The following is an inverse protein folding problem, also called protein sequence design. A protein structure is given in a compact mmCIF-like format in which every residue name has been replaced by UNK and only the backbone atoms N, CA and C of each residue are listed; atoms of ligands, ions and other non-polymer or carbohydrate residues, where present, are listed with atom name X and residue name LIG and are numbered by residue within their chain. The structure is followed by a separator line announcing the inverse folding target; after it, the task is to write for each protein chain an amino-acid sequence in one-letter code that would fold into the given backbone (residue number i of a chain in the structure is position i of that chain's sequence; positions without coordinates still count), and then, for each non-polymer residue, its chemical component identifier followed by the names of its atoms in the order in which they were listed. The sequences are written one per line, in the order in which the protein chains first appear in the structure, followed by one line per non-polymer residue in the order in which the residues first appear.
data_IF_880785638181
#
_entry.id   IF_880785638181
#
_cell.length_a   1.000
_cell.length_b   1.000
_cell.length_c   1.000
_cell.angle_alpha   90.00
_cell.angle_beta   90.00
_cell.angle_gamma   90.00
#
_symmetry.space_group_name_H-M   'P 1'
#
loop_
_entity.id
_entity.type
_entity.pdbx_description
1 polymer ?
#
# COMPACT_ATOMS: atom_id res chain seq x y z
N UNK A 1 -20.33 10.82 7.95
CA UNK A 1 -19.99 9.31 7.96
C UNK A 1 -18.44 9.23 6.99
N UNK A 2 -18.82 9.39 5.30
CA UNK A 2 -18.32 8.96 4.42
C UNK A 2 -16.23 9.73 5.05
N UNK A 3 -16.55 11.17 5.28
CA UNK A 3 -15.75 11.66 5.07
C UNK A 3 -14.60 11.06 6.18
N UNK A 4 -14.92 10.36 7.27
CA UNK A 4 -14.51 9.88 8.32
C UNK A 4 -13.64 8.73 8.54
N UNK A 5 -14.64 7.84 7.35
CA UNK A 5 -13.93 6.34 6.77
C UNK A 5 -12.82 6.57 6.02
N UNK A 6 -13.14 7.76 4.93
CA UNK A 6 -11.66 7.90 4.06
C UNK A 6 -10.45 8.86 4.69
N UNK A 7 -10.31 9.64 5.75
CA UNK A 7 -9.63 9.57 6.72
C UNK A 7 -9.05 8.41 7.21
N UNK A 8 -9.85 7.56 7.92
CA UNK A 8 -9.58 6.71 8.73
C UNK A 8 -8.61 5.23 7.46
N UNK A 9 -9.07 5.39 6.18
CA UNK A 9 -8.30 4.42 5.67
C UNK A 9 -6.98 4.94 5.16
N UNK A 10 -7.31 6.59 4.29
CA UNK A 10 -5.91 7.00 4.40
C UNK A 10 -4.82 6.87 5.47
N UNK A 11 -5.31 7.28 6.94
CA UNK A 11 -4.20 6.71 8.30
C UNK A 11 -3.95 5.85 7.84
N UNK A 12 -4.78 4.56 7.93
CA UNK A 12 -4.02 3.00 7.56
C UNK A 12 -3.43 2.48 6.29
N UNK A 13 -3.25 3.44 5.86
CA UNK A 13 -2.58 2.87 4.66
C UNK A 13 -1.46 3.99 4.49
N UNK A 14 -1.16 4.94 4.90
CA UNK A 14 -0.10 5.94 5.28
C UNK A 14 0.86 4.73 6.29
N UNK A 15 0.07 4.18 7.58
CA UNK A 15 0.69 3.22 8.76
C UNK A 15 1.25 1.92 8.23
N UNK A 16 0.73 1.02 6.84
CA UNK A 16 1.21 0.49 6.03
C UNK A 16 2.38 0.42 5.29
N UNK A 17 1.95 1.73 4.49
CA UNK A 17 3.43 2.17 3.74
C UNK A 17 4.50 2.14 5.08
N UNK A 18 4.38 3.16 6.11
CA UNK A 18 5.31 3.40 7.06
C UNK A 18 6.21 2.11 7.72
N UNK A 19 5.16 0.78 7.88
CA UNK A 19 5.59 -0.32 8.57
C UNK A 19 6.15 -0.79 7.15
N UNK A 20 6.21 -0.63 5.97
CA UNK A 20 6.42 -1.55 4.83
C UNK A 20 8.02 -0.86 4.84
N UNK A 21 8.29 0.41 5.10
CA UNK A 21 9.36 1.66 4.51
C UNK A 21 9.94 0.66 5.85
N UNK A 22 9.79 0.69 6.91
CA UNK A 22 10.60 0.63 8.33
C UNK A 22 10.87 -1.26 7.68
N UNK A 23 10.56 -2.17 7.46
CA UNK A 23 10.76 -3.42 7.57
C UNK A 23 12.18 -3.58 6.68
N UNK A 24 11.92 -2.58 5.14
CA UNK A 24 12.92 -2.25 4.21
C UNK A 24 13.95 -2.17 4.91
N UNK A 25 13.85 -0.84 4.98
CA UNK A 25 15.42 -0.33 6.06
C UNK A 25 15.77 -1.33 7.04
N UNK A 26 15.15 -1.91 7.72
CA UNK A 26 15.08 -2.71 8.81
C UNK A 26 16.50 -4.46 8.16
N UNK A 27 15.64 -4.91 7.04
CA UNK A 27 16.33 -5.82 6.03
C UNK A 27 17.27 -5.52 5.71
N UNK A 28 17.61 -3.97 5.01
CA UNK A 28 18.51 -3.91 4.59
C UNK A 28 19.90 -3.71 5.57
N UNK A 29 19.80 -3.11 6.49
CA UNK A 29 20.37 -3.09 8.05
C UNK A 29 20.65 -4.02 8.42
N UNK A 30 20.13 -5.50 7.91
CA UNK A 30 20.15 -7.11 8.92
C UNK A 30 19.76 -7.12 10.04
N UNK A 31 19.31 -6.03 10.15
CA UNK A 31 19.29 -5.88 11.58
C UNK A 31 17.83 -7.45 12.82
N UNK A 32 18.60 -7.51 13.33
CA UNK A 32 17.55 -8.71 14.63
C UNK A 32 16.28 -8.72 14.82
N UNK A 33 15.95 -6.92 14.68
CA UNK A 33 14.60 -6.87 14.66
C UNK A 33 13.18 -7.10 13.48
N UNK A 34 14.23 -7.32 12.60
CA UNK A 34 13.30 -8.47 11.67
C UNK A 34 12.44 -9.46 12.11
N UNK A 35 13.31 -10.29 13.38
CA UNK A 35 12.42 -11.89 13.30
C UNK A 35 11.78 -11.34 14.54
N UNK A 36 11.20 -10.00 15.18
CA UNK A 36 10.81 -9.59 16.45
C UNK A 36 9.14 -9.89 15.71
N UNK A 37 8.18 -10.23 17.24
CA UNK A 37 6.64 -10.53 16.84
C UNK A 37 6.05 -9.36 16.30
N UNK A 38 6.17 -8.34 16.76
CA UNK A 38 5.85 -7.15 16.57
C UNK A 38 5.97 -6.47 14.93
N UNK A 39 6.77 -6.75 14.47
CA UNK A 39 6.88 -6.81 13.21
C UNK A 39 6.36 -7.99 11.73
N UNK A 40 5.98 -8.94 12.79
CA UNK A 40 4.85 -9.47 11.98
C UNK A 40 3.46 -9.58 12.61
N UNK A 41 3.24 -8.93 13.63
CA UNK A 41 1.68 -8.77 13.35
C UNK A 41 0.98 -7.49 13.59
N UNK A 42 1.80 -6.39 13.37
CA UNK A 42 1.67 -5.37 13.35
C UNK A 42 1.00 -4.99 11.91
N UNK A 43 1.64 -5.26 10.94
CA UNK A 43 1.13 -5.23 9.24
C UNK A 43 -0.38 -6.07 9.17
N UNK A 44 -0.67 -7.47 9.89
CA UNK A 44 -1.32 -8.08 9.56
C UNK A 44 -2.78 -7.06 10.06
N UNK A 45 -2.68 -6.28 11.17
CA UNK A 45 -3.42 -5.53 11.56
C UNK A 45 -3.98 -4.22 10.79
N UNK A 46 -2.93 -3.78 10.49
CA UNK A 46 -3.24 -2.67 9.29
C UNK A 46 -3.69 -3.22 8.09
N UNK A 47 -3.29 -4.22 8.08
CA UNK A 47 -3.60 -4.52 6.16
C UNK A 47 -4.52 -5.21 6.32
N UNK A 48 -5.20 -5.72 7.15
CA UNK A 48 -6.72 -5.89 7.49
C UNK A 48 -7.64 -4.75 7.58
N UNK A 49 -7.72 -3.96 8.72
CA UNK A 49 -8.16 -2.63 8.76
C UNK A 49 -8.33 -2.07 7.17
N UNK A 50 -7.25 -1.79 6.78
CA UNK A 50 -7.12 -1.24 5.15
C UNK A 50 -7.99 -1.88 4.45
N UNK A 51 -7.79 -3.12 4.41
CA UNK A 51 -8.68 -4.08 3.34
C UNK A 51 -10.51 -4.03 3.47
N UNK A 52 -11.01 -3.68 5.25
CA UNK A 52 -12.23 -3.68 5.41
C UNK A 52 -12.44 -2.05 5.17
N UNK A 53 -11.77 -1.47 5.33
CA UNK A 53 -11.91 0.13 5.09
C UNK A 53 -11.81 0.57 3.42
N UNK A 54 -11.13 0.02 3.08
CA UNK A 54 -11.47 -0.24 1.32
C UNK A 54 -12.37 -0.79 0.67
N UNK A 55 -12.75 -1.72 1.17
CA UNK A 55 -14.01 -2.75 0.75
C UNK A 55 -15.50 -1.73 0.79
N UNK A 56 -15.69 -1.24 2.50
CA UNK A 56 -16.32 -0.40 2.54
C UNK A 56 -16.61 0.77 1.66
N UNK A 57 -15.45 1.59 1.61
CA UNK A 57 -15.52 2.56 0.52
C UNK A 57 -15.65 2.13 -0.49
N UNK A 58 -15.31 1.29 -1.65
CA UNK A 58 -15.63 1.11 -2.55
C UNK A 58 -17.33 0.42 -2.53
N UNK A 59 -17.61 -0.17 -1.68
CA UNK A 59 -19.39 -0.65 -1.27
C UNK A 59 -20.08 0.77 -1.40
N UNK A 60 -19.69 1.85 -0.49
CA UNK A 60 -20.59 2.60 -0.36
C UNK A 60 -20.63 3.94 -1.46
N UNK A 61 -19.30 3.51 -2.08
CA UNK A 61 -18.56 4.55 -3.72
C UNK A 61 -19.77 3.84 -5.17
N UNK A 62 -20.00 2.99 -4.62
CA UNK A 62 -20.61 1.95 -5.80
C UNK A 62 -22.02 2.25 -5.91
N UNK A 63 -22.80 2.80 -4.92
CA UNK A 63 -23.83 3.12 -4.33
C UNK A 63 -24.33 4.27 -5.00
N UNK A 64 -23.25 5.29 -5.01
CA UNK A 64 -23.31 6.59 -5.51
C UNK A 64 -23.17 7.03 -6.79
N UNK A 65 -22.02 6.76 -7.54
CA UNK A 65 -21.29 6.57 -8.61
C UNK A 65 -21.27 5.40 -9.47
N UNK A 66 -21.69 5.67 -10.99
CA UNK A 66 -21.06 4.91 -11.43
C UNK A 66 -19.79 4.19 -12.12
N UNK A 67 -19.27 3.00 -12.60
CA UNK A 67 -18.23 2.34 -12.38
C UNK A 67 -17.20 3.74 -12.73
N UNK A 68 -16.26 4.93 -12.20
CA UNK A 68 -15.39 5.68 -12.87
C UNK A 68 -13.87 4.94 -13.12
N UNK A 69 -13.29 5.17 -14.14
CA UNK A 69 -12.02 4.47 -14.63
C UNK A 69 -10.80 4.82 -13.42
N UNK A 70 -11.01 5.36 -12.34
CA UNK A 70 -9.79 5.49 -11.29
C UNK A 70 -9.76 4.23 -10.27
N UNK A 71 -10.69 3.72 -10.36
CA UNK A 71 -11.32 2.22 -9.67
C UNK A 71 -10.37 1.18 -10.24
N UNK A 72 -9.91 0.62 -11.40
CA UNK A 72 -9.97 -0.39 -11.85
C UNK A 72 -8.13 0.00 -11.45
N UNK A 73 -7.49 1.47 -12.08
CA UNK A 73 -6.30 2.21 -12.04
C UNK A 73 -5.90 1.71 -10.44
N UNK A 74 -6.74 2.01 -9.53
CA UNK A 74 -6.17 1.48 -7.92
C UNK A 74 -5.87 -0.07 -7.77
N UNK A 75 -6.80 -0.65 -8.23
CA UNK A 75 -6.48 -2.37 -7.90
C UNK A 75 -5.35 -2.42 -9.07
N UNK A 76 -5.22 -1.94 -9.70
CA UNK A 76 -3.49 -2.76 -10.76
C UNK A 76 -3.07 -2.21 -10.11
N UNK A 77 -2.48 -0.92 -9.72
CA UNK A 77 -1.62 -0.28 -8.87
C UNK A 77 -1.61 -0.63 -7.43
N UNK A 78 -2.70 -1.58 -6.46
CA UNK A 78 -2.43 -2.06 -5.58
C UNK A 78 -1.72 -3.71 -5.15
N UNK A 79 -2.27 -4.19 -6.93
CA UNK A 79 -1.17 -5.75 -7.06
C UNK A 79 -0.50 -5.47 -7.53
N UNK A 80 0.79 -4.42 -8.26
CA UNK A 80 1.75 -4.06 -9.10
C UNK A 80 2.78 -3.51 -7.41
N UNK A 81 1.92 -2.88 -6.23
CA UNK A 81 2.57 -2.97 -4.58
C UNK A 81 2.93 -4.41 -4.20
N UNK A 82 1.64 -5.16 -4.48
CA UNK A 82 2.04 -6.08 -3.43
C UNK A 82 2.99 -7.23 -4.54
N UNK A 83 2.99 -7.32 -5.46
CA UNK A 83 4.26 -8.27 -6.15
C UNK A 83 5.74 -7.69 -6.37
N UNK A 84 5.71 -6.45 -6.36
CA UNK A 84 6.88 -5.55 -5.83
C UNK A 84 7.51 -5.77 -4.26
N UNK A 85 6.43 -5.86 -3.96
CA UNK A 85 6.49 -6.16 -2.12
C UNK A 85 7.15 -7.37 -1.83
N UNK A 86 6.47 -8.77 -2.82
CA UNK A 86 6.78 -9.85 -2.78
C UNK A 86 8.12 -10.24 -3.40
N UNK A 87 8.42 -9.63 -4.40
CA UNK A 87 9.37 -9.63 -5.24
C UNK A 87 10.99 -8.91 -4.04
N UNK A 88 10.59 -8.18 -3.52
CA UNK A 88 11.97 -7.06 -2.40
C UNK A 88 11.68 -8.35 -1.20
N UNK A 89 10.54 -8.75 -0.58
CA UNK A 89 11.30 -9.84 0.64
C UNK A 89 11.35 -10.69 0.69
N UNK A 90 10.29 -11.83 -0.57
CA UNK A 90 10.41 -13.23 -0.74
C UNK A 90 11.46 -13.55 -1.68
N UNK A 91 11.64 -12.72 -2.88
CA UNK A 91 11.74 -13.18 -4.12
C UNK A 91 13.17 -12.87 -4.26
N UNK A 92 13.86 -11.38 -3.77
CA UNK A 92 15.17 -10.78 -4.20
C UNK A 92 16.12 -11.40 -3.52
N UNK A 93 17.01 -12.23 -4.18
CA UNK A 93 18.46 -12.93 -3.82
C UNK A 93 19.75 -12.08 -3.81
N UNK A 94 19.94 -10.69 -4.28
CA UNK A 94 20.82 -10.07 -3.75
C UNK A 94 19.99 -8.60 -2.73
N UNK A 95 20.35 -7.69 -2.25
CA UNK A 95 20.76 -6.83 -1.59
C UNK A 95 20.06 -5.87 -2.13
N UNK A 96 20.81 -5.54 -3.51
CA UNK A 96 20.78 -4.43 -4.47
C UNK A 96 18.98 -4.39 -5.22
N UNK A 97 18.80 -6.17 -5.75
CA UNK A 97 17.70 -6.21 -6.51
C UNK A 97 16.50 -5.58 -5.23
N UNK A 98 16.44 -6.58 -4.12
CA UNK A 98 15.83 -5.62 -3.05
C UNK A 98 15.67 -4.86 -2.76
N UNK A 99 16.44 -3.12 -2.67
CA UNK A 99 16.75 -2.36 -2.48
C UNK A 99 15.45 -1.63 -3.82
N UNK A 100 16.21 -1.97 -4.99
CA UNK A 100 15.26 -1.79 -6.54
C UNK A 100 13.81 -1.90 -6.10
N UNK A 101 13.26 -3.17 -5.67
CA UNK A 101 12.30 -3.25 -5.62
C UNK A 101 11.51 -2.57 -4.38
N UNK A 102 11.61 -2.53 -3.31
CA UNK A 102 11.29 -2.06 -2.34
C UNK A 102 10.83 -0.50 -2.64
N UNK A 103 12.43 0.15 -3.19
CA UNK A 103 12.04 1.52 -3.61
C UNK A 103 10.78 1.90 -4.73
N UNK A 104 10.64 0.50 -6.41
CA UNK A 104 10.11 0.75 -6.79
C UNK A 104 8.34 0.42 -6.21
N UNK A 105 8.41 -0.20 -5.44
CA UNK A 105 7.07 -0.42 -4.27
C UNK A 105 6.42 1.01 -4.03
N UNK A 106 7.45 1.81 -3.39
CA UNK A 106 6.92 2.81 -2.67
C UNK A 106 6.79 3.95 -3.53
N UNK A 107 7.77 3.96 -5.12
CA UNK A 107 6.94 4.51 -6.07
C UNK A 107 5.46 4.15 -6.64
N UNK A 108 4.95 3.19 -6.59
CA UNK A 108 3.86 2.65 -6.87
C UNK A 108 2.60 3.42 -5.60
N UNK A 109 2.97 3.18 -4.56
CA UNK A 109 2.43 3.81 -3.81
C UNK A 109 1.75 5.18 -3.77
N UNK A 110 3.16 6.10 -4.38
CA UNK A 110 2.98 7.39 -4.26
C UNK A 110 1.65 7.69 -5.65
N UNK A 111 2.17 7.18 -6.71
CA UNK A 111 1.29 7.24 -7.28
C UNK A 111 -0.10 6.55 -7.55
N UNK A 112 -0.21 6.14 -6.40
CA UNK A 112 -1.80 5.55 -5.90
C UNK A 112 -2.06 6.91 -4.79
N UNK A 113 -1.69 6.98 -4.35
CA UNK A 113 -2.06 8.68 -3.07
C UNK A 113 -2.34 9.51 -4.25
N UNK A 114 -1.39 9.74 -5.38
CA UNK A 114 -1.59 10.97 -6.23
C UNK A 114 -3.00 10.53 -7.19
N UNK A 115 -3.15 9.36 -7.74
CA UNK A 115 -4.73 8.89 -8.07
C UNK A 115 -6.08 9.25 -7.29
N UNK A 116 -5.75 9.02 -6.10
CA UNK A 116 -6.97 8.54 -4.70
C UNK A 116 -7.03 10.15 -4.39
N UNK A 117 -6.07 10.90 -4.96
CA UNK A 117 -6.79 12.96 -4.11
C UNK A 117 -6.72 13.09 -5.85
N UNK A 118 -6.23 12.99 -6.72
CA UNK A 118 -6.89 13.44 -8.45
C UNK A 118 -7.84 12.85 -8.31
N UNK A 119 -8.44 11.91 -8.46
CA UNK A 119 -9.45 10.88 -8.66
C UNK A 119 -9.61 10.31 -10.13
N UNK A 120 -8.39 11.14 -11.00
CA UNK A 120 -7.52 10.93 -12.32
C UNK A 120 -7.00 9.60 -12.27
N UNK A 121 -6.77 8.84 -13.53
CA UNK A 121 -5.85 7.70 -13.55
C UNK A 121 -4.38 8.58 -14.06
N UNK A 122 -4.37 9.40 -14.55
CA UNK A 122 -2.84 9.89 -15.05
C UNK A 122 -3.02 11.00 -14.11
N UNK A 123 -2.07 11.33 -12.88
CA UNK A 123 -2.77 12.70 -11.72
C UNK A 123 -1.62 13.87 -12.48
N UNK A 124 -1.10 13.44 -13.63
CA UNK A 124 -0.26 14.20 -14.72
C UNK A 124 -0.44 14.77 -15.95
N UNK A 125 -1.86 14.63 -15.84
CA UNK A 125 -2.57 14.92 -17.61
C UNK A 125 -3.66 15.84 -17.41
#
# INVERSE_FOLDING_TARGET
MYSTLKTLHFSLAFLSLAGFVARGVLHLRHSPWVKRRFARVAPHLVDTGLLLTGLWLAWVWRMHEHLQPWLPAKLIALLLYIALGLLAFRFARSDGTRALAWGAAIGVFLYMLAVAFTKQVIPLS
#
